data_IF_079900630431
#
_entry.id   IF_079900630431
#
_cell.length_a   1.000
_cell.length_b   1.000
_cell.length_c   1.000
_cell.angle_alpha   90.00
_cell.angle_beta   90.00
_cell.angle_gamma   90.00
#
_symmetry.space_group_name_H-M   'P 1'
#
loop_
_entity.id
_entity.type
_entity.pdbx_description
1 polymer ?
#
# COMPACT_ATOMS: atom_id res chain seq x y z
N UNK A 1 20.72 10.38 -8.36
CA UNK A 1 19.51 11.26 -7.91
C UNK A 1 18.89 10.08 -7.68
N UNK A 2 17.60 9.79 -6.66
CA UNK A 2 17.02 8.67 -6.77
C UNK A 2 15.75 8.71 -7.84
N UNK A 3 14.92 7.90 -7.38
CA UNK A 3 13.88 7.59 -8.48
C UNK A 3 12.90 7.15 -7.34
N UNK A 4 11.61 8.92 -7.03
CA UNK A 4 10.72 8.74 -5.87
C UNK A 4 9.30 8.46 -6.60
N UNK A 5 9.04 8.60 -7.78
CA UNK A 5 8.29 8.90 -8.73
C UNK A 5 7.27 9.96 -8.10
N UNK A 6 8.05 11.36 -7.97
CA UNK A 6 7.95 12.68 -7.53
C UNK A 6 6.88 12.47 -5.67
N UNK A 7 7.21 11.42 -5.39
CA UNK A 7 6.66 11.52 -3.68
C UNK A 7 7.66 11.69 -2.81
N UNK A 8 9.15 11.86 -2.99
CA UNK A 8 9.58 12.56 -2.03
C UNK A 8 10.76 13.24 -3.10
N UNK A 9 11.70 14.13 -2.24
CA UNK A 9 12.34 14.96 -2.73
C UNK A 9 13.80 14.67 -2.47
N UNK A 10 13.93 13.67 -1.31
CA UNK A 10 15.26 13.52 -0.45
C UNK A 10 15.61 12.28 -0.30
N UNK A 11 16.50 11.53 -0.16
CA UNK A 11 16.81 10.28 -0.55
C UNK A 11 18.49 10.00 0.26
N UNK A 12 18.36 8.59 0.95
CA UNK A 12 19.91 7.98 1.13
C UNK A 12 20.21 7.10 0.59
N UNK A 13 21.91 7.11 0.41
CA UNK A 13 22.09 5.27 -0.06
C UNK A 13 22.23 4.28 0.65
N UNK A 14 21.46 2.63 0.40
CA UNK A 14 21.82 1.65 1.42
C UNK A 14 22.16 0.57 -0.07
N UNK A 15 23.39 0.17 1.26
CA UNK A 15 23.89 -0.76 -0.02
C UNK A 15 23.92 -2.03 0.22
N UNK A 16 22.40 -2.49 1.10
CA UNK A 16 21.72 -3.54 1.45
C UNK A 16 21.31 -3.74 -0.38
N UNK A 17 20.55 -2.61 -0.22
CA UNK A 17 19.70 -2.42 -1.21
C UNK A 17 19.82 -2.54 -2.84
N UNK A 18 20.72 -1.64 -2.79
CA UNK A 18 21.75 -1.82 -4.24
C UNK A 18 22.43 -3.48 -4.36
N UNK A 19 22.44 -4.23 -3.61
CA UNK A 19 22.76 -5.89 -3.60
C UNK A 19 21.84 -6.44 -3.77
N UNK A 20 20.78 -5.99 -3.42
CA UNK A 20 19.43 -6.75 -3.80
C UNK A 20 18.22 -6.71 -4.88
N UNK A 21 19.07 -5.10 -5.39
CA UNK A 21 18.28 -4.54 -6.60
C UNK A 21 17.03 -3.94 -6.26
N UNK A 22 16.70 -3.79 -5.36
CA UNK A 22 15.35 -3.03 -4.79
C UNK A 22 15.25 -2.09 -5.10
N UNK A 23 15.74 -0.98 -5.63
CA UNK A 23 15.61 0.26 -5.99
C UNK A 23 16.04 0.87 -7.19
N UNK A 24 14.71 1.70 -8.07
CA UNK A 24 14.75 1.83 -9.08
C UNK A 24 15.56 3.53 -9.28
N UNK A 25 16.97 3.58 -10.55
CA UNK A 25 17.15 4.73 -10.69
C UNK A 25 16.50 5.69 -11.51
N UNK A 26 17.07 6.63 -11.96
CA UNK A 26 16.28 7.76 -12.67
C UNK A 26 15.53 7.10 -14.22
N UNK A 27 16.58 6.03 -14.80
CA UNK A 27 16.18 5.62 -15.83
C UNK A 27 14.69 4.19 -15.80
N UNK A 28 14.39 3.80 -14.38
CA UNK A 28 13.32 2.84 -14.54
C UNK A 28 14.14 1.66 -14.34
N UNK A 29 15.25 1.32 -14.31
CA UNK A 29 15.78 0.45 -13.78
C UNK A 29 16.46 -0.33 -12.45
N UNK A 30 16.34 -1.27 -11.87
CA UNK A 30 16.79 -1.88 -10.34
C UNK A 30 18.64 -1.94 -10.50
N UNK A 31 18.68 -0.83 -10.05
CA UNK A 31 20.06 -0.66 -10.03
C UNK A 31 20.03 0.30 -9.19
N UNK A 32 21.10 0.34 -8.51
CA UNK A 32 21.54 1.55 -6.98
C UNK A 32 20.68 1.33 -6.07
N UNK A 33 21.16 1.77 -5.04
CA UNK A 33 20.95 1.36 -3.69
C UNK A 33 19.85 2.85 -2.83
N UNK A 34 19.20 3.60 -4.19
CA UNK A 34 18.37 4.88 -3.48
C UNK A 34 16.80 4.72 -2.41
N UNK A 35 17.10 4.65 -1.48
CA UNK A 35 16.02 5.13 -0.54
C UNK A 35 15.53 5.94 -0.24
N UNK A 36 14.60 6.47 -1.24
CA UNK A 36 13.87 7.24 -0.72
C UNK A 36 12.81 7.92 0.85
N UNK A 37 13.11 9.17 1.07
CA UNK A 37 12.74 9.24 2.67
C UNK A 37 11.48 10.37 2.98
N UNK A 38 10.30 10.07 3.51
CA UNK A 38 9.46 10.82 4.12
C UNK A 38 8.65 11.01 2.41
N UNK A 39 8.21 9.79 2.08
CA UNK A 39 7.36 9.96 0.71
C UNK A 39 6.17 10.75 1.29
N UNK A 40 5.80 11.13 0.75
CA UNK A 40 4.57 12.19 0.59
C UNK A 40 2.96 11.40 0.28
N UNK A 41 1.87 11.92 -0.48
CA UNK A 41 0.95 11.79 -0.93
C UNK A 41 -0.01 10.24 -0.66
N UNK A 42 0.52 9.61 0.68
CA UNK A 42 0.50 7.96 1.22
C UNK A 42 0.74 7.23 0.52
N UNK A 43 2.10 7.45 0.12
CA UNK A 43 2.84 6.60 -0.56
C UNK A 43 3.99 5.70 0.52
N UNK A 44 4.73 4.67 0.38
CA UNK A 44 5.39 3.97 0.76
C UNK A 44 6.34 3.07 0.12
N UNK A 45 7.34 2.66 0.40
CA UNK A 45 8.17 1.91 -0.39
C UNK A 45 9.41 2.37 -0.49
N UNK A 46 10.58 1.87 -1.60
CA UNK A 46 11.84 2.18 -1.31
C UNK A 46 11.89 3.32 -2.28
N UNK A 47 11.17 3.59 -3.07
CA UNK A 47 10.87 4.31 -4.40
C UNK A 47 9.25 5.16 -4.30
N UNK A 48 8.84 4.76 -3.18
CA UNK A 48 7.33 5.83 -2.83
C UNK A 48 6.73 5.16 -3.78
N UNK A 49 6.51 3.71 -4.31
CA UNK A 49 5.56 3.07 -5.36
C UNK A 49 4.58 2.34 -4.90
N UNK A 50 4.43 2.47 -3.78
CA UNK A 50 3.48 1.44 -3.06
C UNK A 50 2.28 2.60 -2.15
N UNK A 51 1.31 2.63 -1.65
CA UNK A 51 0.38 3.23 -1.38
C UNK A 51 0.96 3.03 0.01
N UNK A 52 0.87 4.11 1.19
CA UNK A 52 1.04 3.60 2.63
C UNK A 52 0.24 2.48 3.30
N UNK A 53 0.16 1.58 4.55
CA UNK A 53 -0.39 1.08 4.97
C UNK A 53 -2.01 2.08 5.52
N UNK A 54 -3.29 1.24 5.13
CA UNK A 54 -4.66 2.01 5.27
C UNK A 54 -4.84 2.71 3.95
N UNK A 55 -4.24 2.76 2.82
CA UNK A 55 -4.63 3.28 1.58
C UNK A 55 -4.34 2.17 0.56
N UNK A 56 -5.08 2.46 -1.00
CA UNK A 56 -4.72 1.37 -1.34
C UNK A 56 -4.65 2.28 -3.20
N UNK A 57 -3.85 2.06 -4.20
CA UNK A 57 -3.58 3.00 -5.29
C UNK A 57 -5.12 2.01 -6.82
N UNK A 58 -6.29 3.30 -6.95
CA UNK A 58 -7.05 2.00 -7.48
C UNK A 58 -6.40 1.45 -9.03
N UNK A 59 -7.23 0.57 -10.00
CA UNK A 59 -6.53 0.46 -10.72
C UNK A 59 -6.56 1.05 -12.43
N UNK A 60 -5.57 1.72 -12.68
CA UNK A 60 -5.67 2.00 -13.46
C UNK A 60 -4.90 3.95 -13.46
N UNK A 61 -4.89 3.65 -12.03
CA UNK A 61 -4.06 5.16 -11.56
C UNK A 61 -2.86 5.24 -11.52
N UNK A 62 -2.16 5.86 -12.56
CA UNK A 62 -0.58 5.94 -12.31
C UNK A 62 0.28 5.95 -10.70
N UNK A 63 1.50 4.96 -10.65
CA UNK A 63 1.86 5.21 -9.27
C UNK A 63 2.55 6.92 -9.22
N UNK A 64 2.43 7.44 -10.15
CA UNK A 64 3.47 9.21 -10.12
C UNK A 64 2.13 10.31 -9.74
N UNK A 65 0.78 8.99 -9.47
CA UNK A 65 -0.49 10.34 -9.39
C UNK A 65 -0.12 10.85 -8.10
N UNK A 66 -0.28 12.09 -7.17
CA UNK A 66 -0.13 12.49 -6.24
C UNK A 66 -1.49 12.44 -5.87
N UNK A 67 -2.84 12.56 -5.74
CA UNK A 67 -3.66 11.86 -5.05
C UNK A 67 -4.27 10.28 -5.73
N UNK A 68 -3.40 8.96 -5.91
CA UNK A 68 -3.55 8.14 -6.16
C UNK A 68 -3.42 6.92 -4.93
N UNK A 69 -2.96 7.48 -4.04
CA UNK A 69 -3.54 6.75 -2.49
C UNK A 69 -4.51 7.04 -2.40
N UNK A 70 -5.78 6.42 -2.14
CA UNK A 70 -7.09 6.91 -1.99
C UNK A 70 -7.03 5.56 -0.41
N UNK A 71 -7.85 6.58 0.67
CA UNK A 71 -7.67 5.66 2.10
C UNK A 71 -8.66 4.29 1.81
N UNK A 72 -8.78 3.21 2.56
CA UNK A 72 -9.19 1.87 2.91
C UNK A 72 -10.95 2.57 3.29
N UNK A 73 -11.81 2.00 3.29
CA UNK A 73 -13.08 2.44 3.71
C UNK A 73 -13.06 1.04 4.74
N UNK A 74 -12.25 0.21 5.22
CA UNK A 74 -12.66 -0.76 6.17
C UNK A 74 -12.98 -0.32 7.33
N UNK A 75 -13.65 -1.50 8.39
CA UNK A 75 -13.63 -1.56 9.58
C UNK A 75 -12.73 -2.43 9.97
N UNK A 76 -11.62 -1.45 11.06
CA UNK A 76 -10.62 -1.99 11.09
C UNK A 76 -10.72 -2.88 12.79
N UNK A 77 -11.97 -3.15 13.04
CA UNK A 77 -12.44 -4.18 14.19
C UNK A 77 -12.84 -5.57 12.88
N UNK A 78 -13.05 -5.13 12.36
CA UNK A 78 -13.84 -6.85 11.44
C UNK A 78 -12.52 -7.16 9.92
N UNK A 79 -11.59 -6.16 10.18
CA UNK A 79 -10.68 -6.12 8.45
C UNK A 79 -9.25 -5.74 9.06
N UNK A 80 -8.21 -6.29 8.31
CA UNK A 80 -7.17 -6.23 7.92
C UNK A 80 -6.49 -5.24 7.46
N UNK A 81 -7.14 -4.54 6.16
CA UNK A 81 -6.58 -3.59 5.43
C UNK A 81 -7.92 -3.85 4.40
N UNK A 82 -7.20 -3.31 2.89
CA UNK A 82 -7.78 -3.26 1.99
C UNK A 82 -6.87 -3.76 0.55
N UNK A 83 -7.49 -4.10 -0.47
CA UNK A 83 -6.52 -4.62 -1.38
C UNK A 83 -6.77 -4.12 -2.55
N UNK A 84 -5.07 -3.75 -2.91
CA UNK A 84 -4.31 -2.86 -3.73
C UNK A 84 -5.37 -3.33 -5.12
N UNK A 85 -6.30 -1.77 -5.85
CA UNK A 85 -6.66 -2.01 -7.04
C UNK A 85 -7.83 -1.79 -6.47
N UNK A 86 -8.48 -2.24 -5.63
CA UNK A 86 -10.06 -2.77 -5.78
C UNK A 86 -10.54 -2.05 -4.99
N UNK A 87 -9.57 -1.73 -3.40
CA UNK A 87 -9.90 -1.09 -2.33
C UNK A 87 -11.39 -2.01 -1.25
N UNK A 88 -11.18 -3.85 -1.84
CA UNK A 88 -11.93 -4.42 -1.35
C UNK A 88 -11.45 -5.27 0.15
N UNK A 89 -11.85 -4.89 1.20
CA UNK A 89 -11.24 -5.12 2.50
C UNK A 89 -11.39 -6.40 2.70
N UNK A 90 -9.49 -6.50 3.70
CA UNK A 90 -9.40 -8.02 4.28
C UNK A 90 -10.39 -8.60 5.53
N UNK A 91 -11.36 -9.37 5.05
CA UNK A 91 -11.91 -9.72 5.94
C UNK A 91 -10.88 -10.60 7.71
N UNK A 92 -10.93 -9.95 8.55
CA UNK A 92 -10.83 -11.00 9.49
C UNK A 92 -11.93 -12.35 9.59
N UNK A 93 -10.53 -13.10 10.65
CA UNK A 93 -11.59 -14.70 10.78
C UNK A 93 -12.98 -14.39 11.42
N UNK A 94 -14.04 -15.03 10.78
CA UNK A 94 -15.14 -15.26 11.04
C UNK A 94 -16.69 -13.88 10.32
N UNK A 95 -15.56 -13.13 9.76
CA UNK A 95 -16.32 -12.01 8.40
C UNK A 95 -15.86 -12.13 7.20
N UNK A 96 -17.69 -11.78 6.24
CA UNK A 96 -17.11 -11.77 5.05
C UNK A 96 -18.20 -10.52 4.35
N UNK A 97 -17.84 -10.36 3.76
CA UNK A 97 -18.58 -9.13 2.61
C UNK A 97 -17.48 -8.42 1.67
N UNK A 98 -17.64 -7.00 1.60
CA UNK A 98 -16.99 -6.26 0.88
C UNK A 98 -16.08 -5.68 1.76
N UNK A 99 -17.05 -5.23 2.77
CA UNK A 99 -16.32 -4.44 3.88
C UNK A 99 -16.76 -4.90 5.06
N UNK A 100 -16.27 -6.68 4.82
CA UNK A 100 -16.44 -7.35 6.04
C UNK A 100 -17.91 -6.74 7.19
N UNK A 101 -19.01 -6.70 6.83
CA UNK A 101 -20.11 -5.94 7.27
C UNK A 101 -20.88 -7.55 7.69
N UNK A 102 -20.45 -8.79 7.27
CA UNK A 102 -21.19 -9.92 7.59
C UNK A 102 -20.22 -10.80 8.07
N UNK A 103 -21.07 -11.75 8.73
CA UNK A 103 -20.73 -13.10 9.51
C UNK A 103 -20.01 -13.97 8.30
N UNK A 104 -19.13 -14.92 8.55
CA UNK A 104 -18.60 -15.60 7.55
C UNK A 104 -19.35 -16.76 7.91
N UNK A 105 -19.40 -17.76 6.96
CA UNK A 105 -20.36 -19.02 6.75
C UNK A 105 -20.17 -19.67 7.60
N UNK A 106 -21.41 -20.21 8.65
CA UNK A 106 -21.05 -20.88 10.27
C UNK A 106 -20.75 -20.06 11.23
N UNK A 107 -21.12 -18.63 10.98
CA UNK A 107 -20.65 -17.90 12.07
C UNK A 107 -21.99 -16.83 12.47
N UNK A 108 -22.27 -16.43 13.80
CA UNK A 108 -23.88 -15.84 13.81
C UNK A 108 -23.30 -14.75 15.10
N UNK A 109 -24.19 -13.36 14.85
CA UNK A 109 -24.14 -12.72 15.94
C UNK A 109 -23.61 -11.55 15.77
N UNK A 110 -23.49 -10.24 14.50
CA UNK A 110 -22.84 -9.39 14.19
C UNK A 110 -23.06 -7.85 15.55
N UNK A 111 -21.90 -7.53 15.55
CA UNK A 111 -20.63 -7.88 14.82
C UNK A 111 -19.57 -8.11 15.74
N UNK A 112 -19.89 -9.15 16.15
CA UNK A 112 -18.91 -10.24 16.90
C UNK A 112 -18.53 -11.54 16.25
N UNK A 113 -19.52 -12.16 15.74
CA UNK A 113 -19.56 -13.12 14.80
C UNK A 113 -18.74 -14.77 15.65
N UNK A 114 -19.33 -14.67 16.07
CA UNK A 114 -19.06 -16.37 17.07
C UNK A 114 -19.45 -17.69 16.22
#
# INVERSE_FOLDING_TARGET
ACNCHGHATDCYYDADVDQRQESLNIQGHYEGGGVCINCQHNTAGINCEKCAEGYYRPYGVPVSAPDGCIPCSCNLENAEGCEEGSGRCYCKQNFQGESCEQCADGFYGFPFCI
#
